data_IF_741707967469
#
_entry.id   IF_741707967469
#
_cell.length_a   1.000
_cell.length_b   1.000
_cell.length_c   1.000
_cell.angle_alpha   90.00
_cell.angle_beta   90.00
_cell.angle_gamma   90.00
#
_symmetry.space_group_name_H-M   'P 1'
#
loop_
_entity.id
_entity.type
_entity.pdbx_description
1 polymer ?
#
# COMPACT_ATOMS: atom_id res chain seq x y z
N UNK A 1 -25.23 16.66 31.77
CA UNK A 1 -24.98 15.64 30.45
C UNK A 1 -24.38 16.44 28.91
N UNK A 2 -23.34 15.94 29.22
CA UNK A 2 -22.32 16.36 27.94
C UNK A 2 -22.22 14.89 27.38
N UNK A 3 -23.05 15.62 25.72
CA UNK A 3 -23.13 14.98 24.49
C UNK A 3 -22.01 14.79 24.07
N UNK A 4 -21.16 13.44 24.18
CA UNK A 4 -19.94 13.18 23.56
C UNK A 4 -20.32 13.26 22.10
N UNK A 5 -20.05 13.71 21.36
CA UNK A 5 -20.48 13.71 19.98
C UNK A 5 -19.46 12.44 19.67
N UNK A 6 -20.21 11.90 19.14
CA UNK A 6 -20.14 10.62 18.94
C UNK A 6 -19.07 10.79 17.32
N UNK A 7 -17.86 10.46 17.74
CA UNK A 7 -16.85 11.02 16.50
C UNK A 7 -17.28 9.95 15.25
N UNK A 8 -17.40 10.31 13.83
CA UNK A 8 -17.53 9.64 12.70
C UNK A 8 -16.57 8.06 12.90
N UNK A 9 -17.09 6.75 12.72
CA UNK A 9 -16.35 5.60 12.69
C UNK A 9 -15.37 5.73 11.61
N UNK A 10 -14.15 5.25 11.73
CA UNK A 10 -13.12 5.29 10.70
C UNK A 10 -13.24 3.91 10.09
N UNK A 11 -13.57 4.38 8.70
CA UNK A 11 -13.36 3.55 7.41
C UNK A 11 -11.98 2.62 7.30
N UNK A 12 -10.80 3.00 7.63
CA UNK A 12 -10.07 2.37 7.77
C UNK A 12 -8.88 3.23 8.98
N UNK A 13 -8.73 1.95 9.88
CA UNK A 13 -7.69 2.27 10.62
C UNK A 13 -6.11 1.34 10.48
N UNK A 14 -5.03 2.46 9.96
CA UNK A 14 -3.96 1.77 9.94
C UNK A 14 -3.14 1.84 10.99
N UNK A 15 -2.18 0.47 11.44
CA UNK A 15 -1.84 0.31 12.75
C UNK A 15 -0.22 0.01 12.49
N UNK A 16 0.46 1.04 12.19
CA UNK A 16 1.96 0.74 12.72
C UNK A 16 2.34 1.27 11.18
N UNK A 17 4.00 1.26 11.06
CA UNK A 17 4.69 1.45 9.49
C UNK A 17 4.58 2.85 9.34
N UNK A 18 4.67 4.04 10.38
CA UNK A 18 5.71 4.98 10.21
C UNK A 18 6.95 4.94 10.21
N UNK A 19 8.02 6.02 9.61
CA UNK A 19 8.97 6.36 9.58
C UNK A 19 9.66 7.21 8.48
N UNK A 20 10.86 7.66 8.42
CA UNK A 20 11.44 8.56 7.68
C UNK A 20 12.48 7.53 6.76
N UNK A 21 12.15 7.91 5.19
CA UNK A 21 13.09 7.42 4.24
C UNK A 21 14.05 7.89 3.86
N UNK A 22 15.58 7.70 3.79
CA UNK A 22 16.75 8.77 3.27
C UNK A 22 17.04 7.58 1.78
N UNK A 23 16.57 8.84 0.94
CA UNK A 23 17.34 8.42 -0.22
C UNK A 23 18.11 8.27 -0.88
N UNK A 24 19.06 7.80 -1.42
CA UNK A 24 20.31 7.95 -1.85
C UNK A 24 20.64 7.53 -3.38
N UNK A 25 20.95 8.44 -3.86
CA UNK A 25 21.02 7.78 -5.62
C UNK A 25 22.10 7.44 -5.83
N UNK A 26 22.50 5.99 -6.47
CA UNK A 26 23.64 5.55 -6.32
C UNK A 26 23.92 5.17 -8.06
N UNK A 27 25.15 5.29 -8.48
CA UNK A 27 25.59 4.81 -9.97
C UNK A 27 25.17 3.30 -10.42
N UNK A 28 25.38 2.96 -9.47
CA UNK A 28 24.88 1.05 -9.53
C UNK A 28 24.73 0.62 -7.90
N UNK A 29 24.46 -0.47 -8.20
CA UNK A 29 24.44 -1.40 -7.49
C UNK A 29 24.66 -3.43 -7.64
N UNK A 30 25.83 -3.20 -6.97
CA UNK A 30 25.79 -3.09 -5.91
C UNK A 30 27.26 -1.76 -5.96
N UNK A 31 26.96 -0.84 -4.54
CA UNK A 31 27.89 0.18 -4.59
C UNK A 31 29.52 -0.40 -4.57
N UNK A 32 30.11 0.30 -5.46
CA UNK A 32 31.37 -0.54 -5.56
C UNK A 32 32.22 0.19 -4.47
N UNK A 33 33.73 -0.35 -3.51
CA UNK A 33 34.18 0.37 -2.21
C UNK A 33 34.62 1.12 -2.73
N UNK A 34 34.65 2.57 -1.98
CA UNK A 34 35.74 3.64 -1.74
C UNK A 34 35.31 4.20 -0.24
N UNK A 35 36.10 5.23 -0.39
CA UNK A 35 35.90 5.71 1.08
C UNK A 35 34.82 6.82 1.09
N UNK A 36 34.81 7.46 -0.35
CA UNK A 36 33.49 8.07 -0.82
C UNK A 36 32.73 8.18 -1.94
N UNK A 37 31.73 8.64 -1.90
CA UNK A 37 30.81 8.48 -2.89
C UNK A 37 30.56 9.97 -3.28
N UNK A 38 30.92 10.85 -4.18
CA UNK A 38 30.22 11.98 -4.73
C UNK A 38 28.33 11.10 -5.47
N UNK A 39 27.83 11.85 -4.38
CA UNK A 39 25.91 11.46 -4.96
C UNK A 39 25.36 12.80 -5.21
N UNK A 40 23.99 12.97 -6.30
CA UNK A 40 23.24 14.06 -6.36
C UNK A 40 22.14 13.84 -4.53
N UNK A 41 21.45 15.04 -4.52
CA UNK A 41 21.27 15.63 -3.18
C UNK A 41 20.51 14.51 -2.73
N UNK A 42 20.75 14.66 -1.16
CA UNK A 42 20.15 13.34 -0.32
C UNK A 42 18.82 14.25 0.01
N UNK A 43 17.68 13.09 -0.25
CA UNK A 43 16.53 13.25 0.37
C UNK A 43 16.02 12.84 1.42
N UNK A 44 15.18 13.69 2.66
CA UNK A 44 14.44 12.45 3.41
C UNK A 44 12.85 12.97 3.33
N UNK A 45 12.27 11.72 3.18
CA UNK A 45 11.10 11.79 3.51
C UNK A 45 9.95 11.36 5.01
N UNK A 46 9.12 11.59 5.18
CA UNK A 46 8.02 11.32 5.93
C UNK A 46 7.60 9.79 4.64
N UNK A 47 7.61 8.64 5.04
CA UNK A 47 7.82 7.28 4.36
C UNK A 47 6.68 5.82 5.32
N UNK A 48 7.46 5.15 5.09
CA UNK A 48 7.07 3.29 5.02
C UNK A 48 5.46 3.25 5.08
N UNK A 49 5.31 2.00 4.67
CA UNK A 49 4.31 1.40 4.24
C UNK A 49 2.94 2.34 5.02
N UNK A 50 2.55 2.39 6.49
CA UNK A 50 1.50 2.60 7.04
C UNK A 50 1.32 4.27 6.54
N UNK A 51 2.52 4.95 7.07
CA UNK A 51 2.28 6.44 6.22
C UNK A 51 1.66 6.62 4.90
N UNK A 52 1.93 5.70 3.92
CA UNK A 52 1.43 5.41 2.82
C UNK A 52 0.26 5.15 2.61
N UNK A 53 -0.23 4.15 3.21
CA UNK A 53 -1.64 3.60 3.07
C UNK A 53 -2.71 4.70 3.99
N UNK A 54 -2.16 5.24 5.47
CA UNK A 54 -3.17 6.38 5.94
C UNK A 54 -3.22 7.77 4.73
N UNK A 55 -2.06 8.12 4.24
CA UNK A 55 -2.16 9.27 3.44
C UNK A 55 -3.39 9.03 2.13
N UNK A 56 -3.23 7.82 1.81
CA UNK A 56 -3.65 7.67 0.19
C UNK A 56 -4.76 6.86 0.60
N UNK A 57 -5.56 6.95 1.52
CA UNK A 57 -6.68 6.26 1.96
C UNK A 57 -7.31 7.64 2.29
N UNK A 58 -6.86 8.56 3.35
CA UNK A 58 -7.17 9.83 3.07
C UNK A 58 -7.60 10.93 1.84
N UNK A 59 -6.65 10.53 0.94
CA UNK A 59 -7.25 11.50 -0.01
C UNK A 59 -7.79 10.86 -0.81
N UNK A 60 -8.61 9.55 -0.89
CA UNK A 60 -9.35 9.07 -1.58
C UNK A 60 -10.46 9.15 -0.60
N UNK A 61 -10.95 10.28 0.06
CA UNK A 61 -11.59 10.77 1.22
C UNK A 61 -12.16 9.48 1.99
N UNK A 62 -11.53 8.70 2.67
CA UNK A 62 -11.57 7.40 3.35
C UNK A 62 -11.42 8.44 4.55
N UNK A 63 -12.57 8.13 5.80
CA UNK A 63 -12.07 8.92 7.36
C UNK A 63 -11.26 7.66 7.88
N UNK A 64 -9.76 8.48 8.25
CA UNK A 64 -8.75 7.78 7.93
C UNK A 64 -8.17 7.90 9.32
N UNK A 65 -7.97 6.57 10.11
CA UNK A 65 -7.39 6.70 11.70
C UNK A 65 -6.01 6.13 11.54
N UNK A 66 -4.77 6.71 12.25
CA UNK A 66 -3.26 5.99 12.37
C UNK A 66 -2.67 5.64 13.83
N UNK A 67 -2.74 4.39 13.79
CA UNK A 67 -1.89 4.90 15.11
C UNK A 67 -0.63 4.14 15.18
N UNK A 68 0.71 4.54 15.82
CA UNK A 68 1.77 3.85 15.42
C UNK A 68 2.77 4.29 17.27
N UNK A 69 4.04 3.65 17.22
CA UNK A 69 4.67 4.67 17.91
C UNK A 69 5.78 5.47 17.24
N UNK A 70 6.43 6.44 18.10
CA UNK A 70 6.79 7.61 16.84
C UNK A 70 7.62 7.84 18.21
N UNK A 71 9.17 8.35 17.82
CA UNK A 71 9.88 9.30 18.13
C UNK A 71 9.72 10.66 18.98
N UNK A 72 10.14 11.10 20.30
CA UNK A 72 9.78 12.45 20.11
C UNK A 72 11.72 12.64 19.97
N UNK A 73 11.75 13.20 18.43
CA UNK A 73 13.19 13.37 17.95
C UNK A 73 12.58 13.92 16.13
N UNK A 74 13.80 14.35 15.79
CA UNK A 74 13.79 15.32 14.25
C UNK A 74 12.83 14.43 13.12
N UNK A 75 13.16 13.41 12.93
CA UNK A 75 12.61 12.05 12.40
C UNK A 75 10.82 12.26 12.98
N UNK A 76 10.54 12.18 14.13
CA UNK A 76 9.32 12.02 14.54
C UNK A 76 8.32 13.41 14.14
N UNK A 77 8.89 14.25 14.15
CA UNK A 77 8.71 16.00 13.49
C UNK A 77 8.05 15.66 12.31
N UNK A 78 8.97 15.09 11.18
CA UNK A 78 8.74 15.22 9.93
C UNK A 78 7.55 14.36 9.83
N UNK A 79 7.58 13.23 10.51
CA UNK A 79 6.24 12.54 10.01
C UNK A 79 4.82 13.17 10.96
N UNK A 80 4.88 13.80 11.70
CA UNK A 80 3.82 14.58 12.27
C UNK A 80 3.39 15.86 11.21
N UNK A 81 4.27 16.84 10.84
CA UNK A 81 4.21 17.60 9.62
C UNK A 81 3.82 16.98 8.59
N UNK A 82 4.12 16.17 8.05
CA UNK A 82 3.67 15.52 6.49
C UNK A 82 2.40 15.27 7.14
N UNK A 83 1.84 14.43 8.32
CA UNK A 83 0.49 14.57 8.26
C UNK A 83 -0.61 15.20 8.94
N UNK A 84 -0.02 16.56 9.24
CA UNK A 84 -0.39 17.17 9.84
C UNK A 84 -1.53 17.92 8.46
N UNK A 85 -2.92 18.28 8.75
CA UNK A 85 -4.02 19.06 7.65
C UNK A 85 -4.06 17.94 6.29
N UNK A 86 -3.60 16.75 6.17
CA UNK A 86 -4.04 15.61 5.46
C UNK A 86 -4.91 15.33 5.55
N UNK A 87 -5.63 15.16 6.23
CA UNK A 87 -7.25 14.46 6.56
C UNK A 87 -6.86 13.16 7.50
N UNK A 88 -5.95 13.01 8.15
CA UNK A 88 -5.36 11.73 8.94
C UNK A 88 -5.95 11.67 10.35
N UNK A 89 -6.53 11.17 10.78
CA UNK A 89 -6.50 11.44 12.59
C UNK A 89 -5.30 10.51 12.93
N UNK A 90 -4.15 11.32 13.35
CA UNK A 90 -3.16 10.65 13.47
C UNK A 90 -3.11 10.26 15.18
N UNK A 91 -2.55 9.37 15.89
CA UNK A 91 -2.47 8.83 17.29
C UNK A 91 -1.16 7.93 17.53
N UNK A 92 -0.24 8.60 17.72
CA UNK A 92 0.80 8.32 18.09
C UNK A 92 1.23 8.41 19.46
N UNK A 93 2.12 7.43 19.89
CA UNK A 93 2.24 6.75 21.55
C UNK A 93 4.11 7.02 21.52
N UNK A 94 4.64 8.04 22.19
CA UNK A 94 5.72 8.04 21.89
C UNK A 94 6.81 6.96 22.40
N UNK A 95 7.35 6.46 21.72
CA UNK A 95 8.61 5.39 21.69
C UNK A 95 9.94 5.76 22.41
N UNK A 96 9.92 5.69 23.23
CA UNK A 96 11.30 5.45 23.75
C UNK A 96 12.71 5.20 22.98
N UNK A 97 12.37 4.35 22.03
CA UNK A 97 13.37 3.89 21.00
C UNK A 97 13.54 4.75 20.04
N UNK A 98 13.18 5.87 19.34
CA UNK A 98 13.14 6.63 18.76
C UNK A 98 12.32 6.14 17.35
N UNK A 99 12.57 6.99 16.64
CA UNK A 99 11.43 6.90 15.21
C UNK A 99 12.05 6.25 14.09
N UNK A 100 11.77 5.06 13.44
CA UNK A 100 11.99 4.27 12.54
C UNK A 100 12.71 4.84 11.15
N UNK A 101 13.59 4.42 10.67
CA UNK A 101 14.23 4.69 9.48
C UNK A 101 14.64 3.86 8.63
N UNK A 102 14.57 4.38 7.24
CA UNK A 102 15.18 3.29 5.83
C UNK A 102 16.49 4.26 5.40
N UNK A 103 17.44 3.86 4.96
CA UNK A 103 18.27 4.25 4.36
C UNK A 103 18.24 3.55 2.74
N UNK A 104 17.45 4.07 1.54
CA UNK A 104 17.24 3.35 0.60
C UNK A 104 18.46 3.77 -0.82
N UNK A 105 18.95 2.90 -1.37
CA UNK A 105 19.99 3.34 -2.50
C UNK A 105 19.47 2.50 -3.62
N UNK A 106 19.08 3.71 -4.58
CA UNK A 106 18.45 3.22 -5.80
C UNK A 106 19.42 3.72 -7.06
N UNK A 107 19.68 2.78 -7.98
CA UNK A 107 19.95 2.78 -9.11
C UNK A 107 19.70 3.87 -10.33
N UNK A 108 20.24 3.78 -11.51
CA UNK A 108 19.88 4.49 -12.52
C UNK A 108 18.44 3.37 -13.01
N UNK A 109 18.80 2.16 -13.35
CA UNK A 109 17.84 0.99 -13.76
C UNK A 109 16.79 0.60 -12.84
N UNK A 110 16.56 1.79 -11.49
CA UNK A 110 15.27 1.82 -11.18
C UNK A 110 15.65 0.13 -9.76
N UNK A 111 16.83 -0.34 -9.57
CA UNK A 111 17.18 -1.18 -8.50
C UNK A 111 16.92 -0.60 -7.32
N UNK A 112 16.35 -1.05 -6.30
CA UNK A 112 16.57 -0.87 -4.74
C UNK A 112 17.75 -1.66 -3.97
N UNK A 113 18.44 -1.08 -3.13
CA UNK A 113 18.78 -1.24 -1.45
C UNK A 113 18.74 -1.06 -0.41
N UNK A 114 18.11 -1.48 0.58
CA UNK A 114 17.77 -0.82 1.79
C UNK A 114 18.19 -1.26 3.07
N UNK A 115 18.48 -0.59 3.84
CA UNK A 115 18.71 -0.79 5.30
C UNK A 115 17.74 -0.12 6.22
N UNK A 116 17.17 -0.97 6.77
CA UNK A 116 15.69 -0.73 7.55
C UNK A 116 16.49 -0.57 9.01
N UNK A 117 16.23 0.32 9.79
CA UNK A 117 15.73 0.24 11.39
C UNK A 117 14.92 0.53 12.03
N UNK A 118 14.44 -1.05 12.41
CA UNK A 118 13.32 -0.84 12.81
C UNK A 118 12.92 -0.63 14.31
N UNK A 119 13.96 0.12 15.34
CA UNK A 119 14.51 0.48 16.63
C UNK A 119 13.63 0.09 17.56
N UNK A 120 12.40 -0.44 17.60
CA UNK A 120 11.87 -1.45 18.83
C UNK A 120 11.97 -2.87 18.85
N UNK A 121 11.76 -3.27 19.98
CA UNK A 121 12.25 -4.36 20.50
C UNK A 121 10.98 -4.98 20.39
N UNK A 122 11.46 -6.86 20.13
CA UNK A 122 10.36 -7.47 19.48
C UNK A 122 9.47 -7.70 20.96
N UNK A 123 9.21 -7.34 21.87
CA UNK A 123 8.62 -7.46 23.59
C UNK A 123 7.30 -6.51 23.08
N UNK A 124 8.07 -4.87 22.70
CA UNK A 124 7.14 -4.03 22.57
C UNK A 124 5.53 -4.30 22.19
N UNK A 125 4.61 -3.73 23.40
CA UNK A 125 3.37 -3.66 23.31
C UNK A 125 2.72 -2.48 23.32
N UNK A 126 1.76 -1.99 22.49
CA UNK A 126 0.68 -0.60 22.40
C UNK A 126 -0.31 -1.11 23.72
N UNK A 127 -0.21 -0.34 24.53
CA UNK A 127 -1.22 -0.65 25.83
C UNK A 127 -2.83 -0.63 24.86
N UNK A 128 -3.49 -1.49 25.58
CA UNK A 128 -4.58 -1.67 25.11
C UNK A 128 -5.74 -0.42 24.84
N UNK A 129 -5.39 0.48 26.06
CA UNK A 129 -6.28 2.22 26.55
C UNK A 129 -5.73 2.74 25.55
N UNK A 130 -4.58 2.46 24.74
CA UNK A 130 -4.58 3.55 23.14
C UNK A 130 -5.14 3.03 22.21
N UNK A 131 -5.01 1.86 21.46
CA UNK A 131 -5.86 1.22 20.67
C UNK A 131 -6.85 0.93 20.45
N UNK A 132 -7.77 0.09 21.95
CA UNK A 132 -8.74 -0.23 21.87
C UNK A 132 -10.02 0.80 21.48
N UNK A 133 -9.91 2.07 22.20
CA UNK A 133 -11.22 3.08 21.61
C UNK A 133 -11.29 3.23 20.19
N UNK A 134 -9.86 3.21 19.40
CA UNK A 134 -9.64 3.23 18.05
C UNK A 134 -10.29 2.03 17.20
N UNK A 135 -10.23 0.49 17.24
CA UNK A 135 -10.71 -0.45 16.84
C UNK A 135 -12.09 -0.14 16.94
N UNK A 136 -12.99 -0.56 18.23
CA UNK A 136 -14.25 -0.19 18.51
C UNK A 136 -15.05 0.79 17.68
N UNK A 137 -14.61 2.26 17.31
CA UNK A 137 -14.82 2.53 15.95
C UNK A 137 -14.30 2.94 14.73
N UNK A 138 -13.97 1.32 14.32
CA UNK A 138 -13.59 1.05 12.89
C UNK A 138 -14.07 0.54 12.22
N UNK A 139 -13.91 0.52 10.94
CA UNK A 139 -14.84 -1.06 10.24
C UNK A 139 -13.60 -1.74 9.09
N UNK A 140 -12.66 -1.35 8.88
CA UNK A 140 -11.60 -2.04 8.28
C UNK A 140 -10.36 -2.01 9.28
N UNK A 141 -8.95 -2.70 9.22
CA UNK A 141 -8.16 -2.11 10.04
C UNK A 141 -6.82 -2.52 8.89
N UNK A 142 -6.03 -1.94 8.43
CA UNK A 142 -4.47 -1.97 7.91
C UNK A 142 -3.65 -2.68 8.90
N UNK A 143 -2.92 -3.26 8.78
CA UNK A 143 -1.80 -3.33 9.71
C UNK A 143 -0.60 -3.85 8.92
N UNK A 144 0.27 -3.00 9.38
CA UNK A 144 1.98 -2.89 8.66
C UNK A 144 2.21 -3.66 9.65
N UNK A 145 3.66 -4.52 8.60
CA UNK A 145 3.86 -5.67 9.28
C UNK A 145 5.13 -5.36 10.36
N UNK A 146 4.79 -4.44 11.23
CA UNK A 146 5.89 -3.94 12.43
C UNK A 146 5.47 -4.58 13.44
N UNK A 147 6.39 -5.21 14.14
CA UNK A 147 6.42 -6.68 15.21
C UNK A 147 5.32 -6.16 16.22
N UNK A 148 4.95 -4.88 16.71
CA UNK A 148 3.94 -4.59 17.98
C UNK A 148 2.90 -5.09 16.95
N UNK A 149 1.96 -4.49 16.29
CA UNK A 149 1.00 -4.63 15.21
C UNK A 149 0.78 -6.08 15.10
N UNK A 150 1.10 -7.14 14.87
CA UNK A 150 0.76 -8.68 15.74
C UNK A 150 0.29 -9.04 17.12
N UNK A 151 0.10 -8.36 17.79
CA UNK A 151 -0.31 -8.51 19.19
C UNK A 151 -1.82 -8.00 19.63
N UNK A 152 -1.96 -6.91 18.30
CA UNK A 152 -3.37 -6.63 17.84
C UNK A 152 -4.26 -7.66 17.63
N UNK A 153 -4.06 -8.49 16.97
CA UNK A 153 -4.89 -9.37 16.20
C UNK A 153 -5.83 -10.03 17.00
N UNK A 154 -5.56 -10.62 18.44
CA UNK A 154 -6.52 -11.29 19.42
C UNK A 154 -7.83 -10.33 19.42
N UNK A 155 -7.65 -8.81 19.86
CA UNK A 155 -8.82 -8.07 20.06
C UNK A 155 -9.20 -7.72 18.65
N UNK A 156 -8.84 -7.56 17.77
CA UNK A 156 -9.26 -7.52 15.93
C UNK A 156 -10.12 -8.68 15.90
N UNK A 157 -10.05 -9.57 15.67
CA UNK A 157 -10.53 -11.09 16.02
C UNK A 157 -11.98 -11.05 17.00
N UNK A 158 -11.35 -10.88 18.19
CA UNK A 158 -12.70 -11.00 19.12
C UNK A 158 -13.64 -9.87 19.08
N UNK A 159 -13.10 -8.41 18.12
CA UNK A 159 -14.21 -7.31 17.84
C UNK A 159 -15.02 -7.81 16.52
N UNK A 160 -14.75 -9.07 15.88
CA UNK A 160 -14.97 -8.95 14.44
C UNK A 160 -14.88 -8.48 12.92
N UNK A 161 -13.34 -7.69 13.71
CA UNK A 161 -13.03 -6.72 12.45
C UNK A 161 -12.40 -7.45 11.13
N UNK A 162 -12.68 -7.13 10.26
CA UNK A 162 -11.93 -7.51 8.91
C UNK A 162 -10.26 -6.65 9.02
N UNK A 163 -9.50 -7.17 8.24
CA UNK A 163 -8.22 -6.82 8.76
C UNK A 163 -7.34 -7.17 7.08
N UNK A 164 -6.63 -5.98 6.78
CA UNK A 164 -5.30 -6.52 5.69
C UNK A 164 -4.18 -5.88 6.29
N UNK A 165 -3.13 -6.59 5.28
CA UNK A 165 -1.93 -6.16 5.67
C UNK A 165 -0.99 -6.36 3.87
N UNK A 166 0.23 -5.31 3.70
CA UNK A 166 0.85 -5.73 2.59
C UNK A 166 2.50 -6.61 3.76
N UNK A 167 2.65 -7.85 3.14
CA UNK A 167 3.72 -8.50 2.98
C UNK A 167 4.92 -8.25 2.76
N UNK A 168 5.25 -6.76 1.63
CA UNK A 168 5.77 -6.52 0.59
C UNK A 168 6.63 -7.51 -0.52
N UNK A 169 8.08 -7.77 -0.09
CA UNK A 169 8.86 -8.99 -0.99
C UNK A 169 8.91 -9.95 -0.42
N UNK A 170 7.34 -10.52 0.53
CA UNK A 170 7.94 -12.10 1.29
C UNK A 170 8.07 -12.97 0.29
N UNK A 171 8.98 -13.95 0.78
CA UNK A 171 9.22 -15.25 -0.22
C UNK A 171 8.72 -16.27 0.44
N UNK A 172 7.73 -15.90 1.36
CA UNK A 172 6.67 -17.36 1.61
C UNK A 172 7.78 -18.31 2.77
N UNK A 173 8.61 -17.47 3.47
CA UNK A 173 9.62 -18.15 3.84
C UNK A 173 10.04 -17.72 5.46
N UNK A 174 10.19 -16.35 5.37
CA UNK A 174 10.68 -15.72 6.68
C UNK A 174 9.34 -15.53 7.45
N UNK A 175 9.40 -15.93 8.77
CA UNK A 175 8.82 -16.07 9.79
C UNK A 175 8.33 -14.97 10.77
N UNK A 176 9.42 -13.63 10.02
CA UNK A 176 8.23 -12.68 10.59
C UNK A 176 6.73 -12.38 9.81
N UNK A 177 6.76 -12.42 8.82
CA UNK A 177 5.55 -12.24 8.18
C UNK A 177 4.44 -13.31 8.29
N UNK A 178 4.60 -14.06 8.97
CA UNK A 178 3.63 -15.53 9.12
C UNK A 178 2.72 -15.27 9.66
N UNK A 179 2.51 -14.60 10.83
CA UNK A 179 1.35 -14.29 11.69
C UNK A 179 0.70 -13.09 11.03
N UNK A 180 0.58 -12.43 9.81
CA UNK A 180 0.14 -11.32 9.18
C UNK A 180 -0.31 -11.94 8.07
N UNK A 181 0.24 -13.05 7.47
CA UNK A 181 -0.02 -13.40 6.20
C UNK A 181 -1.24 -15.05 6.36
N UNK A 182 -1.22 -14.91 7.88
CA UNK A 182 -2.07 -16.39 7.98
C UNK A 182 -3.49 -15.75 8.67
N UNK A 183 -3.35 -14.36 9.46
CA UNK A 183 -4.27 -14.41 10.29
C UNK A 183 -4.95 -12.53 9.65
N UNK A 184 -4.60 -12.45 8.51
CA UNK A 184 -5.05 -11.55 7.67
C UNK A 184 -6.32 -11.77 6.64
N UNK A 185 -7.81 -11.18 6.53
CA UNK A 185 -8.18 -11.06 5.13
C UNK A 185 -8.15 -10.87 4.04
N UNK A 186 -7.61 -10.08 3.59
CA UNK A 186 -6.77 -9.48 2.29
C UNK A 186 -5.38 -9.46 2.90
N UNK A 187 -4.61 -10.05 1.85
CA UNK A 187 -3.17 -9.96 2.04
C UNK A 187 -2.67 -9.62 0.39
N UNK A 188 -1.75 -8.41 0.72
CA UNK A 188 -1.29 -7.98 -0.70
C UNK A 188 0.57 -8.00 -0.37
N UNK A 189 1.07 -8.81 -1.09
CA UNK A 189 2.58 -8.65 -1.80
C UNK A 189 3.02 -8.26 -2.79
N UNK A 190 4.39 -8.34 -2.98
CA UNK A 190 5.31 -8.11 -4.35
C UNK A 190 5.14 -9.44 -5.11
N UNK A 191 4.98 -9.98 -6.26
CA UNK A 191 5.85 -10.88 -7.20
C UNK A 191 7.57 -11.28 -6.49
N UNK A 192 8.12 -9.86 -6.33
CA UNK A 192 9.56 -10.38 -6.60
C UNK A 192 10.40 -11.14 -5.73
N UNK A 193 9.50 -11.31 -4.05
CA UNK A 193 10.54 -11.78 -3.34
C UNK A 193 10.11 -13.64 -3.39
N UNK A 194 9.33 -14.22 -3.77
CA UNK A 194 8.75 -15.51 -4.14
C UNK A 194 8.75 -15.68 -5.25
N UNK A 195 9.19 -14.68 -6.79
CA UNK A 195 9.73 -15.18 -8.08
C UNK A 195 8.67 -15.81 -8.86
N UNK A 196 8.90 -17.16 -9.00
CA UNK A 196 8.61 -18.68 -9.42
C UNK A 196 7.66 -18.80 -8.71
N UNK A 197 7.35 -18.98 -7.37
CA UNK A 197 6.58 -19.56 -6.66
C UNK A 197 5.22 -18.74 -5.59
N UNK A 198 5.34 -17.45 -6.56
CA UNK A 198 4.53 -16.69 -6.07
C UNK A 198 3.11 -17.55 -6.20
N UNK A 199 2.49 -18.51 -7.17
CA UNK A 199 1.19 -19.08 -7.12
C UNK A 199 0.92 -20.16 -6.01
N UNK A 200 2.44 -20.47 -5.75
CA UNK A 200 2.02 -21.86 -4.57
C UNK A 200 1.91 -20.82 -3.48
N UNK A 201 2.46 -19.62 -2.85
CA UNK A 201 2.60 -19.01 -2.00
C UNK A 201 1.25 -18.83 -1.92
N UNK A 202 0.79 -17.85 -2.24
CA UNK A 202 -0.64 -17.28 -2.71
C UNK A 202 -1.54 -18.62 -2.34
N UNK A 203 -1.16 -19.63 -2.73
CA UNK A 203 -1.92 -20.91 -2.11
C UNK A 203 -1.76 -21.41 -1.43
N UNK A 204 -0.77 -21.07 -0.35
CA UNK A 204 -0.33 -21.20 0.84
C UNK A 204 -1.20 -20.39 2.27
N UNK A 205 -1.30 -19.19 1.74
CA UNK A 205 -1.84 -17.80 2.33
C UNK A 205 -3.52 -18.43 2.50
N UNK A 206 -4.08 -19.06 1.28
CA UNK A 206 -5.35 -19.31 1.41
C UNK A 206 -5.54 -20.57 2.44
N UNK A 207 -4.83 -21.29 2.00
CA UNK A 207 -4.86 -23.07 2.43
C UNK A 207 -4.60 -23.04 3.79
N UNK A 208 -3.95 -22.30 4.65
CA UNK A 208 -3.33 -22.30 5.73
C UNK A 208 -3.57 -21.32 6.86
N UNK A 209 -4.36 -19.56 5.73
CA UNK A 209 -4.51 -18.75 6.72
C UNK A 209 -5.95 -18.34 6.63
N UNK A 210 -6.70 -17.40 6.86
CA UNK A 210 -8.43 -16.67 7.14
C UNK A 210 -8.37 -16.13 5.47
N UNK A 211 -7.46 -16.02 4.69
CA UNK A 211 -7.45 -14.93 3.81
C UNK A 211 -9.05 -14.90 2.80
N UNK A 212 -9.89 -14.35 2.37
CA UNK A 212 -10.50 -13.92 1.36
C UNK A 212 -10.13 -13.86 -0.17
N UNK A 213 -8.76 -13.42 -0.04
CA UNK A 213 -8.47 -12.72 -1.26
C UNK A 213 -6.63 -12.68 -0.72
N UNK A 214 -6.03 -13.27 -1.99
CA UNK A 214 -4.60 -12.93 -1.63
C UNK A 214 -4.36 -12.07 -3.03
N UNK A 215 -3.41 -10.81 -2.69
CA UNK A 215 -3.22 -9.78 -4.29
C UNK A 215 -1.78 -9.95 -3.90
N UNK A 216 -1.20 -10.60 -5.34
CA UNK A 216 -0.01 -10.36 -6.36
C UNK A 216 0.73 -9.54 -7.09
N UNK A 217 1.36 -8.09 -6.32
CA UNK A 217 1.62 -7.07 -7.59
C UNK A 217 2.39 -7.39 -7.90
N UNK A 218 2.51 -7.11 -9.62
CA UNK A 218 3.60 -7.44 -10.30
C UNK A 218 4.29 -5.94 -11.14
N UNK A 219 4.66 -5.22 -10.30
CA UNK A 219 4.57 -3.76 -11.22
C UNK A 219 3.86 -3.44 -12.58
N UNK A 220 4.46 -3.37 -13.95
CA UNK A 220 4.10 -2.75 -14.94
C UNK A 220 3.24 -4.30 -15.86
N UNK A 221 3.41 -5.56 -14.82
CA UNK A 221 3.03 -6.69 -14.79
C UNK A 221 1.78 -6.82 -14.69
N UNK A 222 0.81 -5.93 -14.12
CA UNK A 222 -0.67 -5.55 -13.25
C UNK A 222 -0.02 -6.73 -11.91
N UNK A 223 -1.52 -7.49 -11.53
CA UNK A 223 -1.28 -7.77 -10.34
C UNK A 223 -2.27 -9.21 -10.38
N UNK A 224 -1.68 -9.92 -9.61
CA UNK A 224 -2.29 -11.71 -9.36
C UNK A 224 -3.51 -11.48 -8.87
N UNK A 225 -4.90 -11.89 -8.38
CA UNK A 225 -5.55 -11.80 -7.52
C UNK A 225 -6.27 -13.50 -7.50
N UNK A 226 -6.04 -14.06 -6.09
CA UNK A 226 -6.87 -15.30 -5.80
C UNK A 226 -7.41 -15.56 -4.87
N UNK A 227 -8.41 -16.13 -4.68
CA UNK A 227 -9.49 -16.21 -3.79
C UNK A 227 -9.67 -17.86 -3.23
N UNK A 228 -10.47 -18.51 -2.95
CA UNK A 228 -11.08 -19.79 -2.48
C UNK A 228 -11.44 -20.36 -3.57
N UNK A 229 -11.66 -19.63 -4.69
CA UNK A 229 -13.03 -20.33 -5.60
C UNK A 229 -11.56 -20.52 -6.31
N UNK A 230 -10.79 -19.67 -6.69
CA UNK A 230 -9.85 -19.66 -8.05
C UNK A 230 -9.25 -20.98 -8.12
N UNK A 231 -9.12 -21.24 -9.18
CA UNK A 231 -8.23 -22.71 -9.71
C UNK A 231 -6.67 -21.90 -9.67
N UNK A 232 -6.26 -21.01 -10.23
CA UNK A 232 -5.34 -20.25 -10.56
C UNK A 232 -5.15 -18.74 -10.31
N UNK A 233 -4.50 -18.03 -9.65
CA UNK A 233 -4.17 -16.36 -9.57
C UNK A 233 -4.90 -15.79 -11.04
N UNK A 234 -6.05 -15.27 -11.21
CA UNK A 234 -6.42 -14.71 -12.34
C UNK A 234 -5.33 -13.05 -12.72
N UNK A 235 -4.84 -12.71 -13.58
CA UNK A 235 -4.27 -11.68 -14.26
C UNK A 235 -5.21 -10.34 -13.86
N UNK A 236 -4.74 -8.89 -13.13
CA UNK A 236 -5.45 -7.85 -13.33
C UNK A 236 -4.61 -7.14 -13.94
N UNK A 237 -4.68 -6.76 -15.24
CA UNK A 237 -4.03 -5.95 -16.02
C UNK A 237 -3.34 -4.28 -15.26
N UNK A 238 -2.20 -4.27 -15.79
CA UNK A 238 -1.22 -2.63 -15.03
C UNK A 238 -2.76 -1.84 -15.51
N UNK A 239 -2.62 -0.35 -15.17
CA UNK A 239 -3.21 0.65 -15.54
C UNK A 239 -2.36 1.21 -16.48
N UNK A 240 -2.23 2.27 -16.93
CA UNK A 240 -1.35 2.93 -18.04
C UNK A 240 -1.96 4.47 -17.09
N UNK A 241 -0.42 4.52 -16.66
CA UNK A 241 -0.18 6.00 -15.82
C UNK A 241 -0.45 6.95 -16.57
N UNK A 242 -1.22 8.15 -15.91
CA UNK A 242 -1.47 9.16 -16.84
C UNK A 242 -0.21 9.90 -17.20
N UNK A 243 1.32 9.75 -16.38
CA UNK A 243 2.00 10.79 -16.96
C UNK A 243 3.67 10.07 -17.07
N UNK A 244 4.49 9.91 -17.83
CA UNK A 244 5.51 8.99 -17.56
C UNK A 244 5.77 8.63 -16.53
N UNK A 245 6.50 7.73 -16.26
CA UNK A 245 7.03 6.59 -15.04
C UNK A 245 8.50 7.15 -14.23
N UNK A 246 8.30 7.93 -12.93
CA UNK A 246 9.65 8.63 -12.60
C UNK A 246 10.06 7.68 -11.10
N UNK A 247 9.28 7.16 -10.32
CA UNK A 247 9.89 6.45 -9.47
C UNK A 247 8.20 5.39 -8.96
N UNK A 248 8.95 4.01 -8.83
CA UNK A 248 7.83 2.78 -8.36
C UNK A 248 7.57 3.00 -6.71
N UNK A 249 8.25 4.16 -6.40
CA UNK A 249 8.05 3.92 -4.79
C UNK A 249 7.27 4.03 -4.13
N UNK A 250 6.11 3.23 -3.24
CA UNK A 250 5.24 3.68 -2.97
C UNK A 250 3.51 3.16 -3.44
N UNK A 251 4.26 2.58 -4.85
CA UNK A 251 3.18 2.20 -5.64
C UNK A 251 2.28 1.05 -5.15
N UNK A 252 2.85 -0.01 -4.23
CA UNK A 252 2.06 -1.16 -3.46
C UNK A 252 1.17 -0.52 -2.44
N UNK A 253 1.88 0.56 -1.97
CA UNK A 253 0.73 1.05 -0.76
C UNK A 253 -0.55 1.73 -1.53
N UNK A 254 0.00 2.43 -2.50
CA UNK A 254 -1.03 3.53 -3.49
C UNK A 254 -2.25 2.31 -4.10
N UNK A 255 -1.64 0.87 -4.22
CA UNK A 255 -2.64 0.11 -4.65
C UNK A 255 -3.41 -0.41 -3.98
N UNK A 256 -2.60 -0.72 -2.83
CA UNK A 256 -3.47 -1.66 -1.30
C UNK A 256 -4.66 -0.31 -1.00
N UNK A 257 -4.65 1.29 -1.07
CA UNK A 257 -5.42 2.35 -0.99
C UNK A 257 -6.66 2.73 -1.81
N UNK A 258 -5.94 1.96 -3.38
CA UNK A 258 -7.19 1.97 -4.01
C UNK A 258 -8.19 0.88 -3.97
N UNK A 259 -7.48 -0.17 -3.95
CA UNK A 259 -8.43 -1.76 -3.35
C UNK A 259 -9.08 -1.28 -2.46
N UNK A 260 -8.63 -0.80 -1.06
CA UNK A 260 -9.66 -0.63 0.26
C UNK A 260 -11.04 0.56 -0.38
N UNK A 261 -10.16 1.20 -1.06
CA UNK A 261 -11.65 2.35 -1.43
C UNK A 261 -12.49 1.57 -2.30
N UNK A 262 -11.99 0.71 -3.70
CA UNK A 262 -13.41 0.06 -4.01
C UNK A 262 -13.85 -1.19 -2.88
N UNK A 263 -13.25 -1.68 -2.06
CA UNK A 263 -13.76 -2.48 -1.41
C UNK A 263 -15.10 -1.85 -0.14
N UNK A 264 -14.80 -0.49 0.39
CA UNK A 264 -15.23 0.22 1.44
C UNK A 264 -16.73 0.81 0.03
N UNK A 265 -16.65 0.85 -1.05
CA UNK A 265 -17.63 1.14 -1.76
C UNK A 265 -18.69 0.05 -2.32
N UNK A 266 -18.10 -1.25 -1.92
CA UNK A 266 -19.08 -2.39 -2.16
C UNK A 266 -18.80 -2.91 -3.25
N UNK A 267 -17.22 -2.79 -4.24
CA UNK A 267 -17.38 -3.57 -5.30
C UNK A 267 -16.66 -4.61 -5.16
N UNK A 268 -16.65 -5.48 -5.86
CA UNK A 268 -16.19 -6.35 -6.35
C UNK A 268 -14.85 -6.65 -6.29
N UNK A 269 -13.80 -8.17 -6.20
CA UNK A 269 -12.60 -8.24 -5.67
C UNK A 269 -11.90 -7.54 -7.01
N UNK A 270 -12.21 -8.30 -8.08
CA UNK A 270 -11.62 -7.81 -9.28
C UNK A 270 -12.09 -6.29 -9.54
N UNK A 271 -12.56 -5.43 -9.37
CA UNK A 271 -13.15 -4.13 -9.34
C UNK A 271 -11.91 -3.40 -8.73
N UNK A 272 -11.85 -3.63 -7.47
CA UNK A 272 -10.97 -3.31 -5.78
C UNK A 272 -9.60 -3.82 -6.59
N UNK A 273 -9.16 -4.52 -7.15
CA UNK A 273 -7.66 -4.58 -7.80
C UNK A 273 -7.78 -3.75 -8.89
N UNK A 274 -8.55 -3.48 -10.00
CA UNK A 274 -8.60 -2.55 -11.00
C UNK A 274 -8.19 -0.98 -10.23
N UNK A 275 -9.17 -0.97 -9.42
CA UNK A 275 -8.35 0.91 -8.89
C UNK A 275 -7.29 0.36 -7.93
N UNK A 276 -7.03 -0.60 -7.64
CA UNK A 276 -5.89 -0.60 -6.72
C UNK A 276 -4.72 -0.41 -8.18
N UNK A 277 -4.71 -0.66 -9.25
CA UNK A 277 -3.75 -0.93 -10.58
C UNK A 277 -3.56 0.31 -10.63
N UNK A 278 -4.86 1.54 -10.77
CA UNK A 278 -5.12 2.96 -11.33
C UNK A 278 -4.63 3.88 -10.31
N UNK A 279 -4.55 3.57 -8.91
CA UNK A 279 -3.56 4.15 -7.76
C UNK A 279 -2.02 3.80 -7.83
N UNK A 280 -2.05 2.84 -8.02
CA UNK A 280 -0.61 2.52 -8.07
C UNK A 280 0.31 2.91 -9.37
N UNK A 281 -0.21 2.92 -10.52
CA UNK A 281 -0.07 3.83 -11.70
C UNK A 281 0.51 4.93 -11.12
N UNK A 282 -0.59 5.59 -11.27
CA UNK A 282 -0.94 7.40 -10.47
C UNK A 282 0.30 7.74 -9.55
N UNK A 283 0.32 6.63 -8.51
CA UNK A 283 1.79 6.93 -7.30
C UNK A 283 3.11 7.22 -8.06
N UNK A 284 3.51 6.62 -9.47
CA UNK A 284 4.82 6.23 -10.19
C UNK A 284 4.75 7.34 -11.12
N UNK A 285 3.93 8.53 -10.99
CA UNK A 285 4.04 9.97 -11.69
C UNK A 285 5.03 10.68 -11.13
N UNK A 286 5.10 11.06 -10.19
CA UNK A 286 6.03 11.73 -9.23
C UNK A 286 7.73 11.09 -8.48
N UNK A 287 8.53 11.72 -8.34
CA UNK A 287 9.42 11.23 -7.54
C UNK A 287 9.34 11.36 -5.89
N UNK A 288 9.83 10.31 -5.20
CA UNK A 288 9.57 10.27 -3.67
C UNK A 288 8.35 9.35 -3.36
N UNK A 289 8.43 8.95 -2.39
CA UNK A 289 7.84 8.47 -1.83
C UNK A 289 6.41 9.17 -0.74
N UNK A 290 4.77 8.34 -1.49
CA UNK A 290 4.10 8.81 -1.40
C UNK A 290 3.42 10.59 -1.99
N UNK A 291 4.32 10.85 -2.51
CA UNK A 291 4.21 12.45 -3.07
C UNK A 291 3.24 12.65 -4.31
N UNK A 292 2.75 12.07 -5.21
CA UNK A 292 1.56 11.20 -6.41
C UNK A 292 0.90 10.69 -4.95
N UNK A 293 -0.65 11.29 -4.47
CA UNK A 293 -1.50 10.65 -4.43
C UNK A 293 -2.52 10.61 -5.00
N UNK A 294 -3.60 9.85 -5.62
CA UNK A 294 -4.66 9.72 -6.72
C UNK A 294 -5.79 9.95 -5.55
N UNK A 295 -6.17 11.13 -5.93
CA UNK A 295 -7.94 11.91 -5.90
C UNK A 295 -8.71 10.90 -6.37
N UNK A 296 -10.09 11.06 -5.67
CA UNK A 296 -11.45 10.34 -5.96
C UNK A 296 -12.00 10.33 -6.87
N UNK A 297 -11.17 11.34 -7.97
CA UNK A 297 -12.50 11.78 -8.75
C UNK A 297 -10.75 11.20 -10.14
N UNK A 298 -10.15 10.99 -10.06
CA UNK A 298 -9.38 9.88 -11.07
C UNK A 298 -9.47 8.12 -10.97
N UNK A 299 -10.20 8.21 -9.76
CA UNK A 299 -10.79 6.85 -9.49
C UNK A 299 -12.08 6.47 -10.16
N UNK A 300 -13.00 7.41 -9.82
CA UNK A 300 -14.27 7.02 -10.72
C UNK A 300 -14.32 7.37 -11.79
N UNK A 301 -13.00 7.68 -12.35
CA UNK A 301 -13.22 7.69 -14.35
C UNK A 301 -13.39 6.46 -14.73
N UNK A 302 -12.65 5.26 -13.97
CA UNK A 302 -12.29 4.14 -14.06
C UNK A 302 -13.62 2.82 -14.09
N UNK A 303 -14.55 3.88 -12.84
CA UNK A 303 -16.28 2.85 -12.85
C UNK A 303 -16.80 3.49 -13.51
N UNK A 304 -16.89 4.36 -14.39
CA UNK A 304 -17.49 4.82 -15.41
C UNK A 304 -17.29 4.38 -17.04
N UNK A 305 -18.52 3.23 -17.49
CA UNK A 305 -18.06 2.17 -18.54
C UNK A 305 -17.44 3.82 -19.55
N UNK A 306 -16.29 3.94 -20.53
CA UNK A 306 -16.15 4.55 -21.13
C UNK A 306 -17.27 4.20 -22.52
N UNK A 307 -18.35 5.29 -22.97
CA UNK A 307 -19.13 5.26 -23.89
C UNK A 307 -18.36 4.11 -25.34
N UNK A 308 -19.00 3.10 -25.92
CA UNK A 308 -18.54 3.04 -26.96
C UNK A 308 -17.79 3.98 -28.11
N UNK A 309 -16.57 3.41 -28.22
CA UNK A 309 -15.75 4.11 -29.59
C UNK A 309 -16.97 4.27 -30.23
N UNK A 310 -16.95 5.80 -31.30
CA UNK A 310 -17.83 5.09 -32.54
C UNK A 310 -17.85 4.06 -33.43
N UNK A 311 -17.88 3.29 -34.26
CA UNK A 311 -18.01 2.63 -35.05
C UNK A 311 -17.24 3.18 -36.76
N UNK A 312 -16.25 3.36 -37.00
CA UNK A 312 -16.13 4.31 -37.70
C UNK A 312 -17.34 3.94 -39.49
N UNK A 313 -17.78 4.51 -39.57
CA UNK A 313 -18.92 4.84 -40.71
C UNK A 313 -18.05 3.46 -41.69
N UNK A 314 -19.08 2.48 -42.31
CA UNK A 314 -17.99 2.11 -43.29
C UNK A 314 -18.09 3.12 -44.59
N UNK A 315 -17.23 3.39 -45.42
CA UNK A 315 -16.89 4.03 -46.16
C UNK A 315 -17.33 3.22 -47.59
N UNK A 316 -18.42 3.86 -48.10
CA UNK A 316 -19.20 3.52 -49.27
C UNK A 316 -18.30 3.23 -50.33
N UNK A 317 -17.91 2.11 -50.92
CA UNK A 317 -17.23 1.94 -51.82
C UNK A 317 -17.91 2.15 -52.98
N UNK A 318 -17.72 3.49 -53.72
CA UNK A 318 -17.65 3.84 -54.83
C UNK A 318 -17.53 2.96 -56.02
N UNK A 319 -18.11 1.99 -56.20
CA UNK A 319 -18.24 1.58 -57.97
C UNK A 319 -18.06 2.01 -58.89
N UNK A 320 -16.96 2.32 -59.60
CA UNK A 320 -16.67 3.09 -60.69
C UNK A 320 -17.08 2.06 -62.08
N UNK A 321 -18.41 2.20 -62.24
CA UNK A 321 -18.09 1.29 -63.76
C UNK A 321 -17.76 2.37 -64.31
N UNK A 322 -16.95 2.38 -65.01
CA UNK A 322 -16.47 3.02 -66.03
C UNK A 322 -16.36 1.58 -67.59
N UNK A 323 -17.58 2.17 -68.77
CA UNK A 323 -17.72 1.47 -69.81
C UNK A 323 -16.60 1.80 -70.95
N UNK A 324 -16.64 1.00 -71.84
CA UNK A 324 -16.51 0.74 -73.37
C UNK A 324 -15.07 0.53 -73.57
#
# INVERSE_FOLDING_TARGET
MTFEQESEPYDVLVVGGSGVDTTVRVDALPVPPADSHGVPPIREDAGHTGTGVALGCAALGLTTGFVDFLGDDHPGSLIRERLAGSGVDFHPLISPHGTRRAVNLVSPDGRRMSFYDARDPLDLRMPPEHYLPLLRRTRHVHLSITHFARFLYDDIEALGLPVSTDLHDWDGLTEHHRDFALRSDLVFLSTVGAGERISSVMREILRDGRAEAVIATAGAGGAYLLTPEDRTPRLVPAAVPPAPVVDSNGAGDAFTCGFLYGRRRGRDLEECARLGAVAGAYACTAEGTHTALVGRAALRAVLTPSPPSPVPAAADAQVSTAGA
#
